data_IF_740530206591
#
_entry.id   IF_740530206591
#
_cell.length_a   1.000
_cell.length_b   1.000
_cell.length_c   1.000
_cell.angle_alpha   90.00
_cell.angle_beta   90.00
_cell.angle_gamma   90.00
#
_symmetry.space_group_name_H-M   'P 1'
#
loop_
_entity.id
_entity.type
_entity.pdbx_description
1 polymer ?
#
# COMPACT_ATOMS: atom_id res chain seq x y z
N UNK A 1 -2.81 -7.21 12.66
CA UNK A 1 -2.18 -8.59 13.32
C UNK A 1 -1.99 -8.61 14.44
N UNK A 2 -2.35 -9.83 15.05
CA UNK A 2 -1.98 -10.29 16.37
C UNK A 2 -0.56 -10.53 17.14
N UNK A 3 -0.55 -10.22 17.89
CA UNK A 3 0.98 -10.72 18.55
C UNK A 3 0.78 -11.44 19.81
N UNK A 4 1.54 -12.24 20.02
CA UNK A 4 1.51 -13.30 22.10
C UNK A 4 2.29 -12.05 22.24
N UNK A 5 1.53 -12.36 23.87
CA UNK A 5 2.26 -11.10 25.09
C UNK A 5 2.81 -11.79 25.74
N UNK A 6 2.61 -12.98 25.76
CA UNK A 6 2.56 -14.44 26.87
C UNK A 6 1.92 -14.61 27.67
N UNK A 7 0.61 -13.70 27.71
CA UNK A 7 -0.54 -14.32 28.63
C UNK A 7 -1.33 -14.21 27.33
N UNK A 8 -1.71 -13.18 26.70
CA UNK A 8 -2.69 -13.07 25.65
C UNK A 8 -2.27 -12.45 24.13
N UNK A 9 -2.97 -12.47 23.45
CA UNK A 9 -3.14 -11.91 21.74
C UNK A 9 -3.25 -10.64 21.72
N UNK A 10 -2.49 -9.48 21.67
CA UNK A 10 -2.86 -8.51 21.64
C UNK A 10 -2.82 -7.70 20.25
N UNK A 11 -3.48 -6.89 19.66
CA UNK A 11 -3.64 -5.97 18.26
C UNK A 11 -2.16 -5.38 17.91
N UNK A 12 -1.65 -6.01 16.90
CA UNK A 12 -0.13 -5.28 16.72
C UNK A 12 0.06 -4.93 15.33
N UNK A 13 1.09 -4.01 15.28
CA UNK A 13 1.44 -3.52 13.93
C UNK A 13 2.47 -4.87 12.68
N UNK A 14 2.10 -4.84 11.82
CA UNK A 14 3.06 -5.59 11.09
C UNK A 14 4.42 -4.98 11.11
N UNK A 15 5.14 -3.82 11.20
CA UNK A 15 6.33 -3.53 11.55
C UNK A 15 6.33 -3.69 12.71
N UNK A 16 5.86 -3.80 13.83
CA UNK A 16 6.22 -4.28 15.46
C UNK A 16 6.23 -5.17 15.63
N UNK A 17 5.88 -6.30 14.10
CA UNK A 17 6.06 -7.43 14.08
C UNK A 17 7.27 -8.21 13.36
N UNK A 18 8.35 -6.94 13.09
CA UNK A 18 9.15 -7.57 12.39
C UNK A 18 9.15 -6.79 11.06
N UNK A 19 7.57 -7.07 10.46
CA UNK A 19 7.76 -7.59 8.96
C UNK A 19 8.26 -6.11 8.01
N UNK A 20 9.07 -6.45 7.08
CA UNK A 20 9.56 -5.73 6.20
C UNK A 20 8.77 -6.59 4.27
N UNK A 21 8.36 -5.49 3.84
CA UNK A 21 7.82 -5.88 2.43
C UNK A 21 9.03 -5.61 1.70
N UNK A 22 9.70 -6.63 1.23
CA UNK A 22 10.94 -7.10 0.17
C UNK A 22 10.24 -6.53 -1.53
N UNK A 23 10.44 -5.71 -2.35
CA UNK A 23 10.17 -5.47 -3.79
C UNK A 23 11.30 -6.36 -4.60
N UNK A 24 11.22 -7.01 -5.54
CA UNK A 24 11.71 -8.08 -6.15
C UNK A 24 11.85 -9.55 -5.53
N UNK A 25 12.66 -10.33 -6.27
CA UNK A 25 13.05 -11.83 -5.51
C UNK A 25 11.56 -12.65 -5.44
N UNK A 26 10.85 -12.52 -5.87
CA UNK A 26 9.62 -13.20 -5.07
C UNK A 26 9.13 -12.64 -3.66
N UNK A 27 9.56 -11.28 -2.62
CA UNK A 27 9.73 -11.40 -1.49
C UNK A 27 10.61 -11.87 -0.98
N UNK A 28 11.81 -11.79 -1.40
CA UNK A 28 13.15 -11.86 -0.61
C UNK A 28 13.97 -10.92 -0.30
N UNK A 29 14.60 -11.11 0.51
CA UNK A 29 15.72 -10.19 0.56
C UNK A 29 16.79 -9.78 -0.77
N UNK A 30 16.77 -8.55 -0.86
CA UNK A 30 18.09 -8.38 -2.52
C UNK A 30 18.46 -8.16 -2.11
N UNK A 31 19.95 -9.44 -2.73
CA UNK A 31 20.96 -9.64 -2.61
C UNK A 31 21.95 -8.49 -2.99
N UNK A 32 22.03 -7.36 -3.78
CA UNK A 32 22.25 -6.26 -3.56
C UNK A 32 22.13 -5.00 -2.58
N UNK A 33 21.63 -5.20 -1.59
CA UNK A 33 21.20 -4.24 -0.32
C UNK A 33 22.72 -3.98 0.21
N UNK A 34 23.20 -2.79 0.18
CA UNK A 34 24.28 -2.30 0.91
C UNK A 34 23.70 -2.39 2.55
N UNK A 35 24.05 -2.80 3.52
CA UNK A 35 23.89 -2.60 4.83
C UNK A 35 24.40 -1.29 4.74
N UNK A 36 23.43 -0.28 4.95
CA UNK A 36 23.79 0.86 5.70
C UNK A 36 23.79 0.05 7.14
N UNK A 37 25.03 0.71 7.78
CA UNK A 37 25.48 0.75 9.34
C UNK A 37 24.49 1.46 9.89
N UNK A 38 23.60 1.17 11.07
CA UNK A 38 22.81 2.34 11.43
C UNK A 38 24.32 3.44 12.19
N UNK A 39 23.78 4.97 11.96
CA UNK A 39 24.71 5.48 12.27
C UNK A 39 24.12 5.82 14.02
N UNK A 40 24.78 5.30 15.04
CA UNK A 40 24.09 5.86 16.16
C UNK A 40 24.70 7.46 16.31
N UNK A 41 23.56 7.96 16.49
CA UNK A 41 23.32 9.45 16.68
C UNK A 41 23.34 9.37 18.29
N UNK A 42 24.17 10.06 18.92
CA UNK A 42 23.94 10.57 20.49
C UNK A 42 22.65 10.93 20.86
N UNK A 43 22.17 10.64 21.91
CA UNK A 43 21.32 11.42 22.98
C UNK A 43 20.82 12.49 23.01
N UNK A 44 20.15 13.33 22.55
CA UNK A 44 19.59 14.56 22.94
C UNK A 44 18.11 14.49 23.82
N UNK A 45 18.45 14.17 24.65
CA UNK A 45 16.80 14.15 26.10
C UNK A 45 15.58 15.38 25.61
N UNK A 46 14.40 14.47 25.21
CA UNK A 46 13.55 15.50 25.24
C UNK A 46 12.69 14.72 26.16
N UNK A 47 12.24 15.52 27.45
CA UNK A 47 11.29 14.88 28.50
C UNK A 47 10.07 14.31 27.94
N UNK A 48 9.51 12.90 28.58
CA UNK A 48 8.41 12.51 27.95
C UNK A 48 7.72 13.27 29.41
N UNK A 49 6.68 14.17 28.24
CA UNK A 49 4.86 14.47 28.89
C UNK A 49 4.36 12.98 28.04
N UNK A 50 3.73 12.70 29.91
CA UNK A 50 3.19 11.09 30.15
C UNK A 50 2.07 10.98 29.11
N UNK A 51 2.21 9.96 29.17
CA UNK A 51 1.28 8.79 27.79
C UNK A 51 0.19 8.01 28.66
N UNK A 52 -1.01 9.22 27.95
CA UNK A 52 -2.52 8.55 28.03
C UNK A 52 -2.27 7.21 26.99
N UNK A 53 -2.96 6.03 27.87
CA UNK A 53 -2.84 4.67 26.89
C UNK A 53 -3.23 4.71 25.00
N UNK A 54 -1.68 4.71 24.95
CA UNK A 54 -1.53 4.59 23.35
C UNK A 54 -1.84 3.06 22.94
N UNK A 55 -2.40 2.83 21.56
CA UNK A 55 -3.18 1.15 21.53
C UNK A 55 -1.94 0.54 20.63
N UNK A 56 -1.03 0.08 20.44
CA UNK A 56 0.32 -0.34 20.16
C UNK A 56 -0.09 -0.05 18.91
N UNK A 57 -0.84 -1.25 18.11
CA UNK A 57 -1.01 -1.49 16.27
C UNK A 57 -1.37 0.17 15.60
N UNK A 58 -1.50 1.21 16.22
CA UNK A 58 -2.03 2.64 16.30
C UNK A 58 -0.74 3.59 16.54
N UNK A 59 0.57 3.02 16.92
CA UNK A 59 1.57 3.54 17.17
C UNK A 59 2.33 3.96 15.83
N UNK A 60 2.37 5.52 15.79
CA UNK A 60 3.19 5.92 14.51
C UNK A 60 4.62 6.13 15.06
N UNK A 61 5.54 5.60 14.63
CA UNK A 61 6.89 5.94 15.21
C UNK A 61 7.36 7.15 14.82
N UNK A 62 8.28 8.26 15.91
CA UNK A 62 8.85 9.22 14.79
C UNK A 62 10.03 9.05 14.09
N UNK A 63 10.36 8.05 13.24
CA UNK A 63 11.09 7.77 12.36
C UNK A 63 10.78 7.60 11.05
N UNK A 64 11.66 8.16 10.27
CA UNK A 64 10.98 9.19 9.40
C UNK A 64 10.97 7.81 7.86
N UNK A 65 10.82 6.37 8.39
CA UNK A 65 10.61 5.65 7.16
C UNK A 65 9.69 4.31 7.50
N UNK A 66 8.30 4.86 7.90
CA UNK A 66 7.41 3.73 7.62
C UNK A 66 6.24 3.91 6.40
N UNK A 67 6.04 2.60 6.08
CA UNK A 67 4.81 2.90 4.80
C UNK A 67 3.69 2.26 5.54
N UNK A 68 2.60 3.24 4.66
CA UNK A 68 0.77 3.22 5.31
C UNK A 68 0.42 2.24 4.34
N UNK A 69 0.35 1.01 4.43
CA UNK A 69 -0.54 0.16 3.32
C UNK A 69 -1.89 0.32 3.21
N UNK A 70 -2.75 0.85 2.71
CA UNK A 70 -4.19 0.72 2.91
C UNK A 70 -4.70 -0.71 2.11
N UNK A 71 -5.43 -1.44 2.64
CA UNK A 71 -5.57 -3.10 2.03
C UNK A 71 -7.23 -2.91 2.40
N UNK A 72 -8.01 -3.80 1.73
CA UNK A 72 -9.49 -3.95 2.42
C UNK A 72 -9.46 -4.63 4.01
N UNK A 73 -8.54 -5.09 4.32
CA UNK A 73 -8.32 -5.96 5.68
C UNK A 73 -8.15 -4.53 6.97
N UNK A 74 -7.26 -3.79 6.60
CA UNK A 74 -6.91 -3.02 7.11
C UNK A 74 -5.68 -1.94 7.15
N UNK A 75 -5.39 -1.00 7.72
CA UNK A 75 -4.82 0.08 7.49
C UNK A 75 -3.47 -0.76 8.00
N UNK A 76 -2.06 -0.60 7.62
CA UNK A 76 -0.85 -1.33 8.09
C UNK A 76 -0.18 -0.55 8.14
N UNK A 77 1.00 -0.55 8.86
CA UNK A 77 2.23 -0.11 9.01
C UNK A 77 2.88 -1.07 9.23
N UNK A 78 4.53 -0.99 7.89
CA UNK A 78 5.11 -1.76 7.48
C UNK A 78 6.83 -1.26 7.14
N UNK A 79 7.83 -1.65 7.34
CA UNK A 79 8.51 -1.14 6.34
C UNK A 79 8.72 -1.64 5.09
N UNK A 80 9.58 -1.00 4.02
CA UNK A 80 9.03 -1.29 2.71
C UNK A 80 11.65 -1.29 2.45
N UNK A 81 11.25 -2.00 1.60
CA UNK A 81 12.43 -2.43 0.86
C UNK A 81 12.76 -2.54 -0.43
N UNK A 82 13.08 -1.52 -1.46
CA UNK A 82 13.12 -1.84 -2.98
C UNK A 82 14.56 -2.80 -3.19
N UNK A 83 14.47 -3.14 -4.60
CA UNK A 83 15.25 -4.14 -5.42
C UNK A 83 16.22 -3.12 -5.81
N UNK A 84 17.43 -3.21 -5.70
CA UNK A 84 18.45 -2.23 -6.00
C UNK A 84 19.27 -3.18 -6.60
N UNK A 85 19.32 -4.54 -7.49
CA UNK A 85 20.20 -5.39 -8.40
C UNK A 85 20.45 -4.19 -9.66
N UNK A 86 21.26 -4.55 -10.61
CA UNK A 86 21.33 -3.64 -11.75
C UNK A 86 20.31 -4.66 -13.02
N UNK A 87 19.94 -3.52 -13.23
CA UNK A 87 18.34 -3.75 -14.18
C UNK A 87 17.18 -3.93 -13.39
N UNK A 88 17.22 -3.35 -12.00
CA UNK A 88 15.86 -3.51 -11.54
C UNK A 88 14.67 -2.43 -11.84
N UNK A 89 14.04 -2.45 -11.94
CA UNK A 89 13.06 -1.31 -12.32
C UNK A 89 12.77 -0.14 -11.55
N UNK A 90 12.07 0.73 -11.77
CA UNK A 90 12.22 2.16 -10.47
C UNK A 90 11.25 1.59 -9.62
N UNK A 91 11.69 2.30 -8.31
CA UNK A 91 10.48 2.14 -7.60
C UNK A 91 9.01 1.85 -7.95
N UNK A 92 8.55 2.71 -8.50
CA UNK A 92 7.02 2.63 -8.30
C UNK A 92 6.88 1.47 -9.33
N UNK A 93 7.73 1.08 -10.38
CA UNK A 93 7.20 -0.05 -11.17
C UNK A 93 7.51 -1.44 -10.14
N UNK A 94 8.19 -1.11 -9.13
CA UNK A 94 8.07 -2.22 -8.42
C UNK A 94 7.03 -2.35 -7.43
N UNK A 95 7.01 -1.67 -6.99
CA UNK A 95 5.76 -1.38 -6.09
C UNK A 95 3.95 -2.20 -6.99
N UNK A 96 4.27 -1.44 -8.53
CA UNK A 96 3.00 -1.79 -9.17
C UNK A 96 3.02 -3.53 -9.54
N UNK A 97 4.01 -3.98 -9.78
CA UNK A 97 4.44 -5.53 -9.82
C UNK A 97 4.11 -6.27 -8.91
N UNK A 98 4.16 -5.67 -7.76
CA UNK A 98 3.59 -6.45 -6.05
C UNK A 98 2.54 -6.06 -5.82
N UNK A 99 1.73 -5.61 -6.88
CA UNK A 99 0.33 -5.47 -6.48
C UNK A 99 0.07 -3.99 -6.03
N UNK A 100 0.80 -3.09 -5.71
CA UNK A 100 0.42 -2.02 -4.72
C UNK A 100 0.51 -1.05 -5.37
N UNK A 101 -0.15 -0.12 -5.36
CA UNK A 101 0.06 1.32 -6.24
C UNK A 101 -0.04 2.65 -5.03
N UNK A 102 1.28 3.37 -5.25
CA UNK A 102 1.67 4.25 -4.60
C UNK A 102 0.65 5.28 -4.85
N UNK A 103 0.28 6.46 -3.84
CA UNK A 103 0.01 7.59 -3.42
C UNK A 103 0.60 8.64 -4.08
N UNK A 104 2.06 8.64 -4.13
CA UNK A 104 2.81 9.27 -4.84
C UNK A 104 4.29 8.62 -5.18
N UNK A 105 4.16 9.33 -6.43
CA UNK A 105 5.33 8.88 -7.20
C UNK A 105 6.85 8.76 -6.47
N UNK A 106 7.04 10.41 -6.03
CA UNK A 106 8.18 10.63 -5.82
C UNK A 106 8.85 10.24 -3.91
N UNK A 107 7.60 9.67 -3.35
CA UNK A 107 8.17 9.60 -1.85
C UNK A 107 6.91 8.63 -1.36
N UNK A 108 6.19 7.17 -1.49
CA UNK A 108 5.93 6.86 -1.08
C UNK A 108 5.36 6.61 0.46
N UNK A 109 4.87 7.50 0.96
CA UNK A 109 4.90 7.06 2.54
C UNK A 109 3.60 6.55 2.84
N UNK A 110 2.68 6.54 1.13
CA UNK A 110 1.31 5.94 1.78
C UNK A 110 1.42 5.05 0.27
N UNK A 111 0.81 3.75 0.58
CA UNK A 111 0.27 2.64 -0.37
C UNK A 111 -1.19 2.40 -0.69
N UNK A 112 -1.77 1.95 -1.73
CA UNK A 112 -3.12 1.23 -2.28
C UNK A 112 -2.98 -0.36 -2.69
N UNK A 113 -3.43 -1.48 -1.79
CA UNK A 113 -3.41 -2.72 -2.73
C UNK A 113 -4.56 -2.21 -3.75
N UNK A 114 -3.67 -3.07 -5.14
CA UNK A 114 -5.01 -3.38 -6.01
C UNK A 114 -6.44 -3.67 -5.47
N UNK A 115 -6.23 -4.46 -4.19
CA UNK A 115 -7.60 -5.27 -4.06
C UNK A 115 -8.33 -3.69 -3.56
N UNK A 116 -8.03 -2.99 -2.67
CA UNK A 116 -8.93 -1.89 -2.04
C UNK A 116 -9.28 -1.34 -3.35
N UNK A 117 -8.58 -0.97 -3.91
CA UNK A 117 -8.65 -0.21 -5.24
C UNK A 117 -10.01 -0.58 -6.10
N UNK A 118 -9.79 -1.86 -6.27
CA UNK A 118 -11.33 -2.81 -6.80
C UNK A 118 -12.30 -2.77 -5.99
N UNK A 119 -11.93 -3.29 -4.59
CA UNK A 119 -13.43 -3.07 -3.64
C UNK A 119 -13.51 -1.71 -3.81
N UNK A 120 -13.24 -0.39 -3.50
CA UNK A 120 -13.87 0.20 -3.46
C UNK A 120 -14.25 1.17 -4.78
N UNK A 121 -14.06 0.53 -5.96
CA UNK A 121 -14.83 0.67 -7.41
C UNK A 121 -16.02 -0.13 -7.33
N UNK A 122 -16.27 -1.01 -6.60
CA UNK A 122 -17.33 -2.02 -6.53
C UNK A 122 -18.22 -1.37 -5.76
N UNK A 123 -18.06 -1.35 -4.21
CA UNK A 123 -18.60 -0.64 -3.21
C UNK A 123 -19.25 0.72 -3.89
N UNK A 124 -18.43 1.67 -4.85
CA UNK A 124 -18.98 3.10 -5.42
C UNK A 124 -20.34 2.34 -6.25
N UNK A 125 -19.88 1.38 -7.20
CA UNK A 125 -21.36 1.42 -8.57
C UNK A 125 -21.82 0.39 -7.88
N UNK A 126 -21.83 -0.87 -7.20
CA UNK A 126 -22.81 -1.67 -6.44
C UNK A 126 -23.81 -1.08 -5.31
N UNK A 127 -23.09 -0.19 -4.17
CA UNK A 127 -23.94 -0.07 -3.69
C UNK A 127 -23.95 1.58 -3.60
N UNK A 128 -23.87 2.38 -4.33
CA UNK A 128 -23.91 3.86 -3.85
C UNK A 128 -22.69 4.03 -2.89
N UNK A 129 -21.47 3.75 -2.40
CA UNK A 129 -21.05 3.96 -1.32
C UNK A 129 -20.50 5.52 -1.43
N UNK A 130 -20.56 6.60 -0.56
CA UNK A 130 -19.76 7.69 -0.33
C UNK A 130 -18.61 7.40 -0.47
N UNK A 131 -17.64 8.29 -0.66
CA UNK A 131 -16.24 7.97 -0.56
C UNK A 131 -15.60 7.87 0.79
N UNK A 132 -16.12 8.82 1.85
CA UNK A 132 -16.07 9.17 3.08
C UNK A 132 -16.45 7.65 3.71
N UNK A 133 -17.97 7.04 3.23
CA UNK A 133 -18.43 6.17 4.27
C UNK A 133 -17.30 4.96 3.76
N UNK A 134 -16.52 4.56 2.93
CA UNK A 134 -16.08 3.52 2.59
C UNK A 134 -15.06 3.70 3.39
N UNK A 135 -14.22 5.32 3.53
CA UNK A 135 -13.18 5.21 3.99
C UNK A 135 -13.37 4.90 5.84
N UNK A 136 -14.24 5.36 5.93
CA UNK A 136 -14.73 5.55 7.52
C UNK A 136 -15.05 4.25 8.05
N UNK A 137 -15.84 3.24 6.86
CA UNK A 137 -15.48 1.45 7.23
C UNK A 137 -13.78 1.02 7.34
N UNK A 138 -13.42 1.10 6.85
CA UNK A 138 -11.68 0.68 7.01
C UNK A 138 -11.24 1.51 8.22
N UNK A 139 -11.39 2.92 8.21
CA UNK A 139 -11.03 3.00 9.70
C UNK A 139 -11.38 1.95 10.94
N UNK A 140 -12.80 2.12 11.23
CA UNK A 140 -13.35 1.22 11.90
C UNK A 140 -12.94 -0.46 11.99
N UNK A 141 -12.83 -0.74 10.45
CA UNK A 141 -12.07 -2.45 10.29
C UNK A 141 -10.58 -2.33 11.02
N UNK A 142 -10.09 -1.40 11.00
CA UNK A 142 -8.62 -0.82 11.51
C UNK A 142 -8.54 -1.02 13.04
N UNK A 143 -9.44 -0.20 13.99
CA UNK A 143 -9.34 0.29 14.97
C UNK A 143 -10.90 0.66 15.33
N UNK A 144 -11.97 -0.66 15.63
CA UNK A 144 -13.18 -0.17 16.55
C UNK A 144 -13.22 0.67 17.38
N UNK A 145 -11.96 0.55 18.53
CA UNK A 145 -12.32 1.14 19.56
C UNK A 145 -11.94 2.92 19.78
N UNK A 146 -11.02 2.75 18.27
CA UNK A 146 -10.33 4.17 18.16
C UNK A 146 -10.48 4.41 16.89
N UNK A 147 -11.32 4.66 15.75
CA UNK A 147 -11.52 4.89 14.69
C UNK A 147 -10.49 5.74 14.26
N UNK A 148 -10.67 7.28 14.84
CA UNK A 148 -9.87 8.70 14.53
C UNK A 148 -8.45 8.34 14.89
N UNK A 149 -7.74 7.55 15.24
CA UNK A 149 -6.35 7.49 15.19
C UNK A 149 -6.08 6.67 14.07
N UNK A 150 -6.71 5.90 13.46
CA UNK A 150 -6.02 5.35 12.19
C UNK A 150 -5.59 6.94 11.18
N UNK A 151 -4.42 6.60 10.57
CA UNK A 151 -4.27 8.29 9.68
C UNK A 151 -5.21 7.83 8.54
N UNK A 152 -5.56 9.53 8.70
CA UNK A 152 -6.35 9.56 7.44
C UNK A 152 -6.23 9.17 5.63
N UNK A 153 -5.96 8.97 5.28
CA UNK A 153 -5.64 8.65 3.48
C UNK A 153 -6.77 8.95 2.84
N UNK A 154 -8.35 9.45 3.23
CA UNK A 154 -8.97 9.57 2.19
C UNK A 154 -8.55 10.56 1.22
N UNK A 155 -7.91 11.77 0.76
CA UNK A 155 -7.57 12.00 -0.28
C UNK A 155 -7.00 11.61 -1.39
N UNK A 156 -6.26 10.82 -0.53
CA UNK A 156 -4.87 9.89 -1.51
C UNK A 156 -5.74 8.74 -1.70
N UNK A 157 -6.82 8.11 -1.42
CA UNK A 157 -7.64 7.29 -1.88
C UNK A 157 -8.17 7.64 -2.91
N UNK A 158 -9.08 9.03 -2.95
CA UNK A 158 -9.78 9.53 -3.83
C UNK A 158 -8.64 10.03 -5.41
N UNK A 159 -7.32 10.45 -5.13
CA UNK A 159 -6.48 10.86 -6.13
C UNK A 159 -6.40 9.60 -6.89
N UNK A 160 -6.22 8.36 -6.19
CA UNK A 160 -5.74 7.24 -6.31
C UNK A 160 -6.41 6.66 -7.00
N UNK A 161 -7.72 5.96 -7.02
CA UNK A 161 -8.79 5.41 -7.59
C UNK A 161 -9.27 6.08 -8.57
N UNK A 162 -8.94 7.63 -9.27
CA UNK A 162 -9.20 8.60 -10.00
C UNK A 162 -8.34 7.92 -11.07
N UNK A 163 -6.85 7.57 -11.03
CA UNK A 163 -6.12 7.74 -11.62
C UNK A 163 -5.91 5.82 -12.49
N UNK A 164 -6.16 5.02 -11.10
CA UNK A 164 -6.68 3.78 -11.63
C UNK A 164 -7.83 3.56 -12.29
N UNK A 165 -9.02 3.74 -12.45
CA UNK A 165 -9.82 3.98 -13.28
C UNK A 165 -9.29 4.50 -14.46
N UNK A 166 -9.14 5.83 -14.70
CA UNK A 166 -8.23 6.10 -16.22
C UNK A 166 -7.14 4.71 -16.72
N UNK A 167 -6.11 4.33 -15.95
CA UNK A 167 -5.35 3.24 -16.21
C UNK A 167 -6.03 1.84 -16.82
N UNK A 168 -7.52 1.52 -15.73
CA UNK A 168 -8.63 0.38 -16.10
C UNK A 168 -8.41 0.92 -17.75
N UNK A 169 -9.40 1.49 -17.73
CA UNK A 169 -10.18 2.18 -19.37
C UNK A 169 -8.95 2.43 -20.55
N UNK A 170 -7.64 3.21 -20.26
CA UNK A 170 -6.40 2.64 -21.26
C UNK A 170 -6.42 1.31 -21.47
N UNK A 171 -6.09 0.26 -20.24
CA UNK A 171 -5.89 -0.87 -20.33
C UNK A 171 -6.87 -1.71 -21.62
N UNK A 172 -7.80 -0.90 -21.24
CA UNK A 172 -8.98 -2.15 -21.87
C UNK A 172 -8.95 -1.70 -22.83
N UNK A 173 -9.55 -0.19 -23.53
CA UNK A 173 -8.79 0.19 -24.61
C UNK A 173 -7.96 -0.24 -25.69
N UNK A 174 -6.81 -0.09 -24.85
CA UNK A 174 -5.62 -0.97 -25.87
C UNK A 174 -5.87 -2.65 -26.21
N UNK A 175 -6.20 -3.30 -25.22
CA UNK A 175 -6.54 -4.41 -25.45
C UNK A 175 -7.40 -4.68 -26.55
N UNK A 176 -9.01 -3.81 -26.65
CA UNK A 176 -9.60 -3.88 -27.72
C UNK A 176 -8.96 -3.83 -29.01
N UNK A 177 -8.51 -2.26 -29.11
CA UNK A 177 -7.48 -1.90 -29.97
C UNK A 177 -6.85 -2.88 -30.57
N UNK A 178 -6.12 -3.47 -30.03
CA UNK A 178 -5.42 -4.69 -30.05
C UNK A 178 -5.84 -6.12 -30.66
N UNK A 179 -6.90 -6.20 -30.28
CA UNK A 179 -8.35 -7.56 -30.48
C UNK A 179 -9.02 -7.03 -32.28
N UNK A 180 -9.07 -5.56 -32.23
CA UNK A 180 -9.49 -5.31 -33.56
C UNK A 180 -8.34 -5.49 -34.62
N UNK A 181 -7.22 -4.69 -34.33
CA UNK A 181 -6.05 -4.62 -35.22
C UNK A 181 -5.68 -5.91 -35.65
N UNK A 182 -5.88 -7.03 -34.78
CA UNK A 182 -5.66 -8.49 -34.89
C UNK A 182 -6.70 -9.27 -35.72
N UNK A 183 -8.52 -9.06 -35.44
CA UNK A 183 -9.09 -9.81 -36.16
C UNK A 183 -9.18 -9.23 -37.57
N UNK A 184 -8.45 -7.99 -38.06
CA UNK A 184 -8.55 -7.19 -39.35
C UNK A 184 -7.39 -7.65 -40.31
N UNK A 185 -6.06 -8.20 -39.66
CA UNK A 185 -5.56 -8.68 -40.14
C UNK A 185 -5.41 -10.01 -40.51
N UNK A 186 -5.98 -10.60 -39.99
CA UNK A 186 -6.83 -12.22 -39.79
C UNK A 186 -7.46 -12.30 -41.28
N UNK A 187 -8.87 -11.30 -41.58
CA UNK A 187 -9.58 -11.33 -42.53
C UNK A 187 -8.85 -10.65 -44.08
N UNK A 188 -7.38 -9.80 -43.75
CA UNK A 188 -6.60 -9.30 -44.73
C UNK A 188 -5.86 -10.39 -45.33
N UNK A 189 -5.64 -11.18 -44.69
CA UNK A 189 -4.79 -12.89 -44.68
C UNK A 189 -5.05 -13.86 -45.57
N UNK A 190 -6.67 -13.78 -45.03
CA UNK A 190 -7.12 -14.89 -45.82
C UNK A 190 -8.23 -14.16 -47.07
N UNK A 191 -7.89 -12.95 -47.53
CA UNK A 191 -8.63 -12.28 -48.72
C UNK A 191 -7.09 -12.73 -50.11
N UNK A 192 -6.11 -13.18 -50.14
CA UNK A 192 -5.18 -13.56 -51.28
C UNK A 192 -4.80 -15.19 -51.56
#
# INVERSE_FOLDING_TARGET
VEQWTGTHFQESSLRLAGLTLHLGHGGGVCPSRVREVPQEVPDEECEPSQPGARHPHLWVPDTPSYLVVVDTSRVHYCNLAYCNCPGSPDPHIQLLGAGIFPASTACPSTVFTFKVLVDFLWDNVECGTAAMNYFSKLKRITSNVAPHLVPDRYRELLWVARIWRVLKLSASSIHRKLKIALTSKEEAADAF
#
